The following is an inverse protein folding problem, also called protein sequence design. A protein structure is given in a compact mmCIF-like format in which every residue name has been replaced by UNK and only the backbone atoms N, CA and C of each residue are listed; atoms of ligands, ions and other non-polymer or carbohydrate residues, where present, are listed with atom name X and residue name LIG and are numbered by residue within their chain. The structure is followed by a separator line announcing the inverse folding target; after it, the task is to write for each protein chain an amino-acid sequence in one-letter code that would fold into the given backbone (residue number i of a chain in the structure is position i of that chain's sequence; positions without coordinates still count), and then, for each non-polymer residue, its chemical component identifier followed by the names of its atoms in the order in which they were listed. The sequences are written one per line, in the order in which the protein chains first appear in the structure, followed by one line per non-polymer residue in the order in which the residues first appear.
data_IF_937181008194
#
_entry.id   IF_937181008194
#
_cell.length_a   1.000
_cell.length_b   1.000
_cell.length_c   1.000
_cell.angle_alpha   90.00
_cell.angle_beta   90.00
_cell.angle_gamma   90.00
#
_symmetry.space_group_name_H-M   'P 1'
#
loop_
_entity.id
_entity.type
_entity.pdbx_description
1 polymer ?
#
# COMPACT_ATOMS: atom_id res chain seq x y z
N UNK A 1 12.70 -24.87 -9.76
CA UNK A 1 11.33 -24.18 -8.46
C UNK A 1 12.42 -24.21 -7.44
N UNK A 2 13.13 -25.25 -6.61
CA UNK A 2 13.76 -25.16 -4.97
C UNK A 2 14.47 -24.61 -4.60
N UNK A 3 15.94 -24.39 -5.90
CA UNK A 3 17.10 -23.18 -5.78
C UNK A 3 16.62 -21.81 -6.05
N UNK A 4 15.07 -21.53 -6.54
CA UNK A 4 14.70 -20.64 -6.65
C UNK A 4 14.32 -19.59 -5.32
N UNK A 5 13.19 -20.72 -4.09
CA UNK A 5 12.47 -20.55 -3.70
C UNK A 5 14.04 -20.52 -2.31
N UNK A 6 14.78 -21.16 -2.40
CA UNK A 6 16.06 -20.61 -1.38
C UNK A 6 16.61 -19.29 -1.70
N UNK A 7 16.78 -19.12 -2.67
CA UNK A 7 17.45 -17.79 -3.01
C UNK A 7 16.32 -16.43 -2.73
N UNK A 8 15.04 -16.82 -2.20
CA UNK A 8 14.28 -16.02 -2.19
C UNK A 8 14.32 -16.00 -0.69
N UNK A 9 14.49 -16.97 -0.20
CA UNK A 9 14.99 -17.45 1.52
C UNK A 9 15.76 -16.22 1.87
N UNK A 10 16.85 -16.75 1.19
CA UNK A 10 17.72 -16.10 1.35
C UNK A 10 18.15 -14.33 1.42
N UNK A 11 17.62 -13.78 -0.27
CA UNK A 11 17.39 -12.54 0.21
C UNK A 11 16.56 -11.93 1.68
N UNK A 12 15.53 -12.32 1.69
CA UNK A 12 14.31 -12.03 2.73
C UNK A 12 15.37 -11.75 4.20
N UNK A 13 16.52 -13.08 4.47
CA UNK A 13 16.91 -12.90 5.21
C UNK A 13 17.53 -12.17 5.67
N UNK A 14 18.47 -11.73 4.37
CA UNK A 14 19.76 -10.94 4.37
C UNK A 14 19.25 -9.19 4.54
N UNK A 15 18.04 -9.23 3.82
CA UNK A 15 17.20 -7.95 4.38
C UNK A 15 16.47 -7.67 4.89
N UNK A 16 16.46 -8.98 6.01
CA UNK A 16 15.65 -8.57 7.18
C UNK A 16 17.38 -7.96 8.46
N UNK A 17 18.72 -8.89 8.14
CA UNK A 17 19.41 -8.32 8.67
C UNK A 17 20.10 -6.66 8.83
N UNK A 18 19.61 -6.50 7.36
CA UNK A 18 20.04 -4.97 6.70
C UNK A 18 19.50 -3.78 7.72
N UNK A 19 17.71 -4.25 7.38
CA UNK A 19 17.15 -3.49 8.27
C UNK A 19 17.00 -3.66 9.94
N UNK A 20 17.22 -4.49 10.43
CA UNK A 20 18.08 -4.55 11.54
C UNK A 20 19.19 -3.50 12.31
N UNK A 21 19.79 -3.50 11.43
CA UNK A 21 21.09 -3.02 11.06
C UNK A 21 20.56 -1.46 10.69
N UNK A 22 19.65 -1.11 10.16
CA UNK A 22 18.99 0.22 9.46
C UNK A 22 19.94 0.84 8.24
N UNK A 23 20.24 -0.66 7.58
CA UNK A 23 20.80 0.01 6.30
C UNK A 23 19.80 -0.60 5.49
N UNK A 24 18.36 1.08 5.35
CA UNK A 24 17.34 0.64 4.64
C UNK A 24 17.47 0.72 3.34
N UNK A 25 18.30 1.05 2.61
CA UNK A 25 18.70 1.25 1.16
C UNK A 25 19.13 -0.59 0.61
N UNK A 26 19.83 -0.92 1.14
CA UNK A 26 20.06 -2.19 0.89
C UNK A 26 19.11 -3.30 1.52
N UNK A 27 18.46 -3.35 2.83
CA UNK A 27 17.76 -3.97 2.84
C UNK A 27 16.03 -3.85 1.92
N UNK A 28 15.75 -2.75 1.51
CA UNK A 28 15.07 -2.23 0.52
C UNK A 28 15.42 -3.25 -0.96
N UNK A 29 16.56 -2.96 -1.60
CA UNK A 29 17.07 -3.49 -2.44
C UNK A 29 16.71 -5.16 -2.43
N UNK A 30 17.23 -5.73 -1.46
CA UNK A 30 16.84 -7.29 -1.47
C UNK A 30 15.69 -7.50 -0.91
N UNK A 31 14.85 -7.13 -0.21
CA UNK A 31 13.46 -7.44 -0.43
C UNK A 31 12.41 -7.36 -1.75
N UNK A 32 12.99 -5.89 -2.57
CA UNK A 32 12.56 -5.99 -3.99
C UNK A 32 12.83 -7.24 -4.74
N UNK A 33 14.21 -7.50 -4.55
CA UNK A 33 14.68 -8.36 -5.33
C UNK A 33 14.17 -10.05 -5.07
N UNK A 34 14.06 -10.11 -4.33
CA UNK A 34 13.00 -11.65 -3.28
C UNK A 34 11.30 -11.46 -3.77
N UNK A 35 10.98 -9.93 -4.03
CA UNK A 35 9.60 -9.81 -4.25
C UNK A 35 9.72 -10.02 -6.20
N UNK A 36 10.62 -9.48 -7.25
CA UNK A 36 10.14 -9.85 -8.32
C UNK A 36 10.83 -11.56 -8.28
N UNK A 37 11.68 -12.07 -7.55
CA UNK A 37 11.40 -13.16 -7.82
C UNK A 37 10.53 -14.03 -7.38
N UNK A 38 10.14 -14.62 -6.59
CA UNK A 38 8.58 -14.72 -6.08
C UNK A 38 7.64 -14.43 -7.26
N UNK A 39 7.51 -13.30 -7.62
CA UNK A 39 6.46 -12.79 -8.58
C UNK A 39 6.48 -13.28 -9.79
N UNK A 40 7.78 -13.17 -10.22
CA UNK A 40 7.76 -13.65 -11.48
C UNK A 40 8.28 -15.36 -11.92
N UNK A 41 8.50 -16.06 -11.03
CA UNK A 41 9.33 -17.67 -11.47
C UNK A 41 8.68 -18.13 -10.64
N UNK A 42 7.89 -17.85 -9.02
CA UNK A 42 7.46 -18.96 -8.27
C UNK A 42 5.82 -18.68 -8.54
N UNK A 43 5.35 -17.74 -9.21
CA UNK A 43 3.88 -17.46 -9.06
C UNK A 43 3.83 -16.86 -7.85
N UNK A 44 4.27 -16.84 -6.34
CA UNK A 44 3.67 -16.19 -5.37
C UNK A 44 3.25 -15.00 -5.46
N UNK A 45 2.19 -14.50 -5.85
CA UNK A 45 1.96 -13.17 -5.69
C UNK A 45 1.88 -12.55 -4.13
N UNK A 46 0.75 -13.68 -3.85
CA UNK A 46 1.29 -13.17 -2.08
C UNK A 46 2.21 -12.62 -1.23
N UNK A 47 3.83 -13.71 -1.01
CA UNK A 47 4.93 -13.00 -0.92
C UNK A 47 5.27 -12.17 -1.27
N UNK A 48 4.92 -11.95 -3.13
CA UNK A 48 5.66 -10.71 -3.21
C UNK A 48 4.99 -9.81 -2.77
N UNK A 49 3.91 -9.38 -2.65
CA UNK A 49 2.92 -8.07 -2.40
C UNK A 49 3.37 -7.83 -1.05
N UNK A 50 4.20 -8.92 0.27
CA UNK A 50 4.82 -8.51 1.42
C UNK A 50 5.73 -8.21 1.28
N UNK A 51 6.64 -8.51 0.45
CA UNK A 51 8.09 -8.10 -0.12
C UNK A 51 8.03 -6.77 -0.62
N UNK A 52 8.04 -6.59 -1.23
CA UNK A 52 7.33 -5.36 -2.08
C UNK A 52 6.80 -4.26 -1.09
N UNK A 53 5.99 -4.68 -0.43
CA UNK A 53 5.44 -3.21 0.88
C UNK A 53 6.74 -3.40 1.97
N UNK A 54 7.41 -4.06 2.37
CA UNK A 54 8.39 -3.87 3.15
C UNK A 54 9.84 -3.31 2.39
N UNK A 55 10.18 -3.34 1.24
CA UNK A 55 10.77 -2.48 0.50
C UNK A 55 10.38 -1.41 -0.04
N UNK A 56 9.42 -0.74 -0.13
CA UNK A 56 8.61 0.62 -0.35
C UNK A 56 8.89 1.23 0.98
N UNK A 57 8.56 0.66 2.29
CA UNK A 57 9.19 1.44 3.72
C UNK A 57 9.96 1.46 3.87
N UNK A 58 11.27 0.81 3.79
CA UNK A 58 12.56 0.66 3.87
C UNK A 58 13.10 2.17 2.93
N UNK A 59 12.64 2.09 1.09
CA UNK A 59 12.68 3.40 0.58
C UNK A 59 12.48 4.47 1.31
N UNK A 60 11.24 4.06 1.39
CA UNK A 60 10.63 5.57 1.91
C UNK A 60 10.92 6.33 2.81
N UNK A 61 11.95 5.20 4.35
CA UNK A 61 12.81 6.16 4.79
C UNK A 61 14.22 6.97 4.83
N UNK A 62 14.69 6.07 3.55
CA UNK A 62 16.03 6.58 2.54
C UNK A 62 15.65 7.97 1.65
N UNK A 63 14.12 8.28 1.42
CA UNK A 63 13.75 9.24 0.56
C UNK A 63 13.87 8.67 -0.98
N UNK A 64 14.23 7.37 -1.18
CA UNK A 64 14.28 6.35 -2.58
C UNK A 64 13.47 6.62 -3.43
N UNK A 65 13.33 7.12 -4.40
CA UNK A 65 12.16 7.45 -5.61
C UNK A 65 11.68 5.77 -6.00
N UNK A 66 12.87 4.71 -5.60
CA UNK A 66 12.55 3.25 -6.13
C UNK A 66 11.28 2.86 -4.95
N UNK A 67 10.65 3.38 -4.21
CA UNK A 67 9.45 3.39 -3.11
C UNK A 67 8.14 3.26 -4.78
N UNK A 68 8.26 4.10 -5.63
CA UNK A 68 7.13 4.28 -6.55
C UNK A 68 7.24 3.49 -7.61
N UNK A 69 8.24 2.08 -7.73
CA UNK A 69 8.23 1.28 -8.44
C UNK A 69 7.13 -0.05 -7.60
N UNK A 70 7.41 -0.01 -6.40
CA UNK A 70 6.95 -0.84 -5.37
C UNK A 70 5.47 -0.61 -5.70
N UNK A 71 5.09 0.81 -4.96
CA UNK A 71 3.65 1.32 -5.66
C UNK A 71 2.83 0.93 -6.25
N UNK A 72 3.54 1.49 -7.35
CA UNK A 72 2.79 0.66 -8.92
C UNK A 72 2.57 -0.80 -9.32
N UNK A 73 3.69 -1.24 -8.62
CA UNK A 73 3.42 -3.26 -8.44
C UNK A 73 2.34 -3.40 -7.96
N UNK A 74 2.13 -2.68 -6.34
CA UNK A 74 0.67 -3.20 -5.95
C UNK A 74 -0.56 -2.80 -6.19
N UNK A 75 -0.35 -1.81 -6.88
CA UNK A 75 -1.88 -1.40 -7.51
C UNK A 75 -1.98 -1.91 -8.50
N UNK A 76 -0.99 -2.45 -9.63
CA UNK A 76 -1.75 -3.54 -10.41
C UNK A 76 -1.78 -4.78 -9.84
N UNK A 77 -1.25 -4.73 -9.17
CA UNK A 77 -1.78 -6.45 -8.26
C UNK A 77 -2.83 -6.34 -8.02
N UNK A 78 -3.37 -5.53 -7.08
CA UNK A 78 -5.06 -4.77 -6.48
C UNK A 78 -5.91 -5.33 -7.82
N UNK A 79 -5.51 -4.22 -8.59
CA UNK A 79 -6.09 -4.28 -10.03
C UNK A 79 -6.58 -5.69 -10.95
N UNK A 80 -5.01 -6.54 -11.16
CA UNK A 80 -5.31 -8.00 -11.38
C UNK A 80 -6.23 -9.05 -11.00
N UNK A 81 -6.62 -8.66 -9.47
CA UNK A 81 -7.34 -9.62 -8.45
C UNK A 81 -8.45 -8.86 -8.52
N UNK A 82 -9.06 -8.16 -9.11
CA UNK A 82 -10.51 -7.27 -9.31
C UNK A 82 -11.15 -6.39 -7.74
N UNK A 83 -9.62 -5.98 -7.08
CA UNK A 83 -9.99 -5.26 -6.04
C UNK A 83 -9.77 -4.18 -5.95
N UNK A 84 -11.07 -3.38 -6.90
CA UNK A 84 -11.04 -2.17 -7.12
C UNK A 84 -10.87 -0.87 -6.42
N UNK A 85 -11.43 -1.41 -5.24
CA UNK A 85 -11.73 -0.76 -3.78
C UNK A 85 -10.24 -0.12 -3.11
N UNK A 86 -9.41 -1.58 -3.48
CA UNK A 86 -8.42 -1.26 -2.83
C UNK A 86 -6.72 -1.05 -3.72
N UNK A 87 -7.00 -0.89 -4.71
CA UNK A 87 -6.33 -0.63 -5.87
C UNK A 87 -6.81 1.54 -5.73
N UNK A 88 -7.68 1.62 -5.09
CA UNK A 88 -8.09 3.08 -5.40
C UNK A 88 -7.88 3.27 -4.49
N UNK A 89 -7.59 2.84 -2.92
CA UNK A 89 -7.52 3.11 -1.41
C UNK A 89 -5.52 3.40 -1.65
N UNK A 90 -4.72 2.23 -2.25
CA UNK A 90 -3.57 2.49 -2.60
C UNK A 90 -2.85 3.47 -3.17
N UNK A 91 -3.47 3.76 -4.32
CA UNK A 91 -3.42 5.23 -5.59
C UNK A 91 -3.24 6.67 -4.15
N UNK A 92 -4.80 6.74 -3.63
CA UNK A 92 -5.18 8.12 -2.94
C UNK A 92 -4.07 7.55 -1.35
N UNK A 93 -3.23 6.48 -1.40
CA UNK A 93 -1.81 5.99 0.19
C UNK A 93 -0.72 6.49 -0.01
N UNK A 94 -0.88 6.26 -1.94
CA UNK A 94 0.82 6.16 -2.00
C UNK A 94 0.90 7.52 -2.74
N UNK A 95 0.06 8.09 -3.56
CA UNK A 95 0.11 9.60 -4.07
C UNK A 95 0.65 10.81 -2.85
N UNK A 96 -0.09 10.59 -1.91
CA UNK A 96 0.08 11.11 -0.20
C UNK A 96 1.59 10.78 0.33
N UNK A 97 1.81 9.47 0.25
CA UNK A 97 3.56 9.05 0.46
C UNK A 97 4.28 10.13 -0.50
N UNK A 98 3.82 9.64 -1.80
CA UNK A 98 4.94 10.74 -2.85
C UNK A 98 5.28 11.85 -2.47
N UNK A 99 4.13 12.74 -2.00
CA UNK A 99 3.72 14.12 -1.83
C UNK A 99 4.82 14.31 -0.87
N UNK A 100 4.60 13.77 0.56
CA UNK A 100 5.00 14.58 2.00
C UNK A 100 6.80 13.52 2.02
N UNK A 101 6.48 12.32 1.82
CA UNK A 101 8.12 11.60 2.12
C UNK A 101 9.07 11.86 0.85
N UNK A 102 8.39 12.13 -0.34
CA UNK A 102 9.11 11.45 -1.22
C UNK A 102 9.71 13.41 -2.06
N UNK A 103 8.71 14.27 -1.43
CA UNK A 103 8.53 15.53 -2.10
C UNK A 103 8.21 15.49 -3.88
N UNK A 104 7.67 14.25 -4.38
CA UNK A 104 7.61 14.13 -5.73
C UNK A 104 5.95 14.72 -5.77
N UNK A 105 5.42 15.77 -6.00
CA UNK A 105 3.94 16.25 -6.16
C UNK A 105 3.65 16.08 -7.70
N UNK A 106 4.66 15.76 -8.53
CA UNK A 106 3.84 15.21 -9.77
C UNK A 106 3.86 13.56 -9.98
N UNK A 107 4.06 12.89 -9.44
CA UNK A 107 3.95 11.76 -8.83
C UNK A 107 2.55 10.91 -8.07
N UNK A 108 2.87 12.34 -7.15
CA UNK A 108 1.43 12.27 -6.33
C UNK A 108 0.31 12.23 -7.17
N UNK A 109 0.12 13.55 -7.71
CA UNK A 109 -1.00 14.08 -8.78
C UNK A 109 -1.21 12.79 -9.91
N UNK A 110 -0.75 11.86 -10.13
CA UNK A 110 -0.90 10.85 -11.28
C UNK A 110 -1.02 9.80 -10.26
N UNK A 111 -1.08 9.64 -9.12
CA UNK A 111 -1.45 8.30 -8.44
C UNK A 111 -3.46 8.92 -8.16
N UNK A 112 -3.24 10.09 -7.75
CA UNK A 112 -4.37 10.72 -7.76
C UNK A 112 -5.35 10.73 -8.48
N UNK A 113 -4.96 10.89 -9.68
CA UNK A 113 -5.98 10.70 -11.03
C UNK A 113 -6.00 9.61 -11.63
N UNK A 114 -4.96 8.16 -11.21
CA UNK A 114 -5.66 6.93 -11.48
C UNK A 114 -6.80 6.80 -10.28
N UNK A 115 -6.42 7.39 -9.08
CA UNK A 115 -7.88 6.59 -8.22
C UNK A 115 -9.51 7.42 -8.57
N UNK A 116 -9.05 8.31 -9.60
CA UNK A 116 -10.47 9.21 -9.56
C UNK A 116 -10.60 8.39 -11.21
N UNK A 117 -10.37 7.95 -12.24
CA UNK A 117 -10.01 7.30 -13.45
C UNK A 117 -11.08 5.73 -13.26
N UNK A 118 -10.18 5.18 -12.06
CA UNK A 118 -10.67 3.97 -11.54
C UNK A 118 -11.83 4.20 -10.83
N UNK A 119 -12.43 4.84 -10.35
CA UNK A 119 -13.99 5.73 -9.61
C UNK A 119 -14.85 5.65 -10.55
N UNK A 120 -14.36 6.39 -11.32
CA UNK A 120 -15.19 6.47 -12.81
C UNK A 120 -15.46 5.72 -13.59
N UNK A 121 -14.61 4.70 -14.42
CA UNK A 121 -14.68 3.48 -14.59
C UNK A 121 -15.24 2.03 -14.15
N UNK A 122 -15.96 2.01 -13.27
CA UNK A 122 -16.18 1.56 -12.10
C UNK A 122 -17.56 1.85 -11.60
N UNK A 123 -17.87 3.52 -11.85
CA UNK A 123 -19.29 3.99 -11.37
C UNK A 123 -18.83 3.97 -9.48
N UNK A 124 -17.84 4.05 -9.18
CA UNK A 124 -17.79 4.35 -7.78
C UNK A 124 -17.76 5.80 -7.26
N UNK A 125 -19.11 5.97 -6.47
CA UNK A 125 -18.94 7.47 -6.13
C UNK A 125 -17.62 7.66 -4.98
N UNK A 126 -17.15 8.85 -5.42
CA UNK A 126 -16.59 9.35 -4.42
C UNK A 126 -17.06 9.95 -2.97
N UNK A 127 -17.06 8.97 -2.17
CA UNK A 127 -17.32 9.53 -0.60
C UNK A 127 -16.44 10.02 0.08
N UNK A 128 -15.66 11.48 -0.11
CA UNK A 128 -14.77 11.77 0.92
C UNK A 128 -14.70 11.69 2.22
N UNK A 129 -14.15 10.40 2.59
CA UNK A 129 -14.53 10.43 4.16
C UNK A 129 -13.68 11.14 5.05
N UNK A 130 -13.39 12.52 4.44
CA UNK A 130 -13.28 14.03 5.36
C UNK A 130 -14.57 13.91 5.92
N UNK A 131 -15.06 13.82 7.17
CA UNK A 131 -16.10 13.96 7.90
C UNK A 131 -15.00 14.65 8.85
N UNK A 132 -15.45 16.19 8.55
CA UNK A 132 -14.99 17.50 9.73
C UNK A 132 -15.13 16.60 10.62
N UNK A 133 -13.98 16.08 11.55
CA UNK A 133 -14.26 15.71 12.71
C UNK A 133 -14.94 16.88 14.09
N UNK A 134 -15.55 16.89 14.08
CA UNK A 134 -16.13 17.76 14.89
C UNK A 134 -16.09 17.36 16.69
N UNK A 135 -15.37 17.63 17.40
CA UNK A 135 -14.87 17.04 18.72
C UNK A 135 -15.87 17.35 19.87
N UNK A 136 -16.73 18.75 19.33
CA UNK A 136 -17.76 19.03 20.32
C UNK A 136 -19.29 18.28 20.04
N UNK A 137 -19.48 17.16 18.92
CA UNK A 137 -20.62 16.53 18.54
C UNK A 137 -19.88 15.22 19.39
N UNK A 138 -19.38 15.14 20.34
CA UNK A 138 -18.94 13.62 20.80
C UNK A 138 -18.52 13.93 21.97
N UNK A 139 -18.02 15.11 22.48
CA UNK A 139 -17.89 15.66 23.94
C UNK A 139 -18.63 14.82 25.13
N UNK A 140 -19.71 14.79 24.67
CA UNK A 140 -21.02 14.32 26.04
C UNK A 140 -21.61 13.27 25.31
N UNK A 141 -21.02 12.31 24.25
CA UNK A 141 -21.50 11.11 23.70
C UNK A 141 -20.71 10.45 22.90
N UNK A 142 -20.36 9.79 24.11
CA UNK A 142 -19.08 8.51 24.16
C UNK A 142 -19.72 7.43 23.39
N UNK A 143 -20.97 7.64 23.79
CA UNK A 143 -22.08 6.22 22.89
C UNK A 143 -22.43 6.27 21.55
N UNK A 144 -22.37 7.64 20.80
CA UNK A 144 -22.56 8.14 19.73
C UNK A 144 -20.75 8.04 18.88
N UNK A 145 -20.18 8.00 19.57
CA UNK A 145 -18.85 7.53 18.65
C UNK A 145 -18.74 6.10 18.82
N UNK A 146 -18.59 5.36 19.55
CA UNK A 146 -19.08 3.68 19.71
C UNK A 146 -19.61 3.66 18.25
N UNK A 147 -20.83 4.02 18.47
CA UNK A 147 -22.02 3.74 17.35
C UNK A 147 -21.62 4.25 15.75
N UNK A 148 -20.87 5.35 15.77
CA UNK A 148 -20.54 5.84 14.49
C UNK A 148 -18.80 4.96 13.74
N UNK A 149 -17.90 4.65 15.01
CA UNK A 149 -17.23 3.46 14.81
C UNK A 149 -17.90 2.20 14.00
N UNK A 150 -19.07 1.44 14.62
CA UNK A 150 -19.20 0.38 14.69
C UNK A 150 -20.28 0.84 13.11
N UNK A 151 -20.72 1.85 12.85
CA UNK A 151 -21.58 1.76 11.58
C UNK A 151 -20.54 2.05 10.52
N UNK A 152 -19.18 2.42 10.82
CA UNK A 152 -18.31 2.70 9.69
C UNK A 152 -17.66 1.57 9.15
N UNK A 153 -17.08 0.24 10.29
CA UNK A 153 -16.61 -0.76 10.47
C UNK A 153 -18.07 -1.43 9.66
N UNK A 154 -19.04 -1.53 9.97
CA UNK A 154 -19.98 -2.61 9.38
C UNK A 154 -20.31 -2.15 7.54
N UNK A 155 -20.41 -0.64 7.57
CA UNK A 155 -20.41 -0.45 5.90
C UNK A 155 -19.17 -1.09 5.29
N UNK A 156 -17.97 -1.07 5.94
CA UNK A 156 -16.30 -1.57 5.17
C UNK A 156 -17.03 -2.87 4.44
N UNK A 157 -17.28 -3.65 5.80
CA UNK A 157 -17.40 -5.16 5.75
C UNK A 157 -18.78 -5.32 5.06
N UNK A 158 -19.83 -4.74 4.36
CA UNK A 158 -20.76 -5.12 3.92
C UNK A 158 -20.14 -4.78 2.20
N UNK A 159 -19.10 -3.76 1.83
CA UNK A 159 -18.46 -3.72 0.40
C UNK A 159 -17.62 -4.93 0.44
N UNK A 160 -17.89 -5.87 1.08
CA UNK A 160 -16.70 -7.21 0.68
C UNK A 160 -17.53 -8.51 0.70
N UNK A 161 -19.06 -8.31 0.62
CA UNK A 161 -19.57 -9.84 0.22
C UNK A 161 -19.91 -9.29 -1.05
#
# INVERSE_FOLDING_TARGET
MERVNESIRALNAEADEFEKSKMYEEAAKAYYDAARLGNDRVQDSKGAAILFRRSASCYLKTKSRSAIDCFEWMVDYMLKKGKIYRAIEYCVEYGYSCEKELDDAPKSEEFYKRAEELRRQHNISHVCVMKKFDQSSYENNISKARSDIMQDFLQENSRYK
#
